data_IF_044062269687
#
_entry.id   IF_044062269687
#
_cell.length_a   1.000
_cell.length_b   1.000
_cell.length_c   1.000
_cell.angle_alpha   90.00
_cell.angle_beta   90.00
_cell.angle_gamma   90.00
#
_symmetry.space_group_name_H-M   'P 1'
#
loop_
_entity.id
_entity.type
_entity.pdbx_description
1 polymer ?
#
# COMPACT_ATOMS: atom_id res chain seq x y z
N UNK A 1 -3.98 -3.00 -9.89
CA UNK A 1 -2.99 -1.77 -8.80
C UNK A 1 -1.88 -1.19 -8.78
N UNK A 2 -0.63 -2.50 -8.86
CA UNK A 2 0.57 -2.43 -8.38
C UNK A 2 1.21 -1.62 -9.89
N UNK A 3 0.83 -2.77 -10.89
CA UNK A 3 1.72 -2.25 -12.16
C UNK A 3 0.92 -1.13 -12.43
N UNK A 4 -0.18 -0.62 -12.62
CA UNK A 4 -0.41 1.03 -12.54
C UNK A 4 0.34 2.26 -11.79
N UNK A 5 0.88 1.86 -10.24
CA UNK A 5 1.32 2.65 -9.66
C UNK A 5 3.19 2.56 -10.13
N UNK A 6 3.71 1.29 -10.16
CA UNK A 6 5.18 1.11 -10.91
C UNK A 6 5.25 1.70 -12.40
N UNK A 7 4.41 2.14 -13.06
CA UNK A 7 4.14 2.84 -14.68
C UNK A 7 4.43 4.32 -13.97
N UNK A 8 3.70 4.92 -12.91
CA UNK A 8 3.55 6.05 -12.66
C UNK A 8 4.79 6.98 -12.49
N UNK A 9 5.30 5.56 -11.13
CA UNK A 9 6.80 6.20 -10.52
C UNK A 9 8.01 6.65 -11.70
N UNK A 10 7.71 5.33 -12.68
CA UNK A 10 9.04 5.01 -13.76
C UNK A 10 8.83 6.39 -14.70
N UNK A 11 7.70 6.72 -15.23
CA UNK A 11 7.27 7.83 -16.10
C UNK A 11 8.17 8.86 -15.31
N UNK A 12 7.27 9.58 -14.29
CA UNK A 12 7.75 10.46 -13.56
C UNK A 12 8.94 10.61 -13.60
N UNK A 13 9.75 9.31 -13.31
CA UNK A 13 11.52 9.83 -12.65
C UNK A 13 11.69 9.78 -14.01
N UNK A 14 11.63 9.33 -15.49
CA UNK A 14 11.95 9.67 -16.56
C UNK A 14 11.89 11.27 -16.79
N UNK A 15 10.53 11.95 -16.84
CA UNK A 15 10.54 13.31 -16.87
C UNK A 15 11.02 13.71 -16.00
N UNK A 16 11.57 13.39 -14.94
CA UNK A 16 12.33 14.53 -13.91
C UNK A 16 13.92 14.29 -14.17
N UNK A 17 14.29 13.10 -14.79
CA UNK A 17 15.85 13.00 -14.77
C UNK A 17 16.16 13.94 -15.89
N UNK A 18 15.05 14.00 -17.17
CA UNK A 18 15.16 14.55 -18.58
C UNK A 18 14.92 16.32 -18.14
N UNK A 19 14.70 16.90 -17.23
CA UNK A 19 14.85 18.11 -16.59
C UNK A 19 15.86 19.10 -17.33
N UNK A 20 16.97 18.77 -16.74
CA UNK A 20 18.28 18.93 -16.69
C UNK A 20 18.89 18.82 -18.27
N UNK A 21 18.22 18.09 -18.94
CA UNK A 21 18.82 17.72 -20.34
C UNK A 21 18.13 18.66 -21.13
N UNK A 22 16.76 19.06 -21.59
CA UNK A 22 16.14 19.52 -21.92
C UNK A 22 16.89 20.77 -23.19
N UNK A 23 17.73 21.65 -21.75
CA UNK A 23 18.52 22.59 -22.58
C UNK A 23 19.34 22.46 -23.43
N UNK A 24 20.20 21.27 -23.13
CA UNK A 24 20.94 20.80 -23.65
C UNK A 24 20.97 19.99 -25.19
N UNK A 25 19.62 19.17 -25.29
CA UNK A 25 19.59 19.05 -26.64
C UNK A 25 18.75 20.16 -26.78
N UNK A 26 18.30 20.88 -26.74
CA UNK A 26 18.00 22.83 -27.72
C UNK A 26 19.33 22.95 -28.13
N UNK A 27 20.09 23.32 -27.14
CA UNK A 27 21.34 23.92 -27.63
C UNK A 27 21.68 23.37 -29.06
N UNK A 28 21.72 21.63 -29.14
CA UNK A 28 22.15 20.95 -30.45
C UNK A 28 21.52 21.12 -31.06
N UNK A 29 20.06 20.93 -31.43
CA UNK A 29 18.60 20.74 -32.23
C UNK A 29 18.41 21.99 -32.72
N UNK A 30 18.55 23.56 -31.72
CA UNK A 30 17.95 24.42 -32.14
C UNK A 30 18.92 25.67 -31.48
N UNK A 31 20.11 25.81 -31.83
CA UNK A 31 21.21 26.62 -31.16
C UNK A 31 20.52 27.79 -31.13
N UNK A 32 21.07 29.08 -29.60
CA UNK A 32 20.93 30.10 -29.60
C UNK A 32 22.28 30.94 -30.15
N UNK A 33 21.88 32.03 -30.37
CA UNK A 33 23.45 32.97 -30.28
C UNK A 33 24.72 33.03 -29.30
N UNK A 34 23.54 32.90 -28.18
CA UNK A 34 24.42 32.63 -26.88
C UNK A 34 23.60 30.71 -25.82
N UNK A 35 24.33 30.54 -25.32
CA UNK A 35 24.09 28.97 -24.82
C UNK A 35 23.04 29.15 -23.64
N UNK A 36 22.19 27.81 -23.65
CA UNK A 36 20.79 28.30 -22.58
C UNK A 36 21.55 28.11 -21.54
N UNK A 37 20.81 28.66 -20.05
CA UNK A 37 21.29 28.73 -19.09
C UNK A 37 21.09 27.63 -18.32
N UNK A 38 22.14 26.67 -17.51
CA UNK A 38 22.89 25.55 -16.49
C UNK A 38 21.14 25.40 -16.05
N UNK A 39 20.19 24.62 -16.07
CA UNK A 39 19.45 24.04 -15.15
C UNK A 39 19.71 22.83 -14.24
N UNK A 40 19.47 22.63 -12.90
CA UNK A 40 19.92 21.40 -12.57
C UNK A 40 18.05 21.11 -11.85
N UNK A 41 18.23 20.29 -11.24
CA UNK A 41 17.02 19.46 -10.78
C UNK A 41 16.14 19.91 -9.52
N UNK A 42 17.42 20.60 -8.84
CA UNK A 42 17.07 20.87 -7.38
C UNK A 42 18.19 22.09 -7.18
N UNK A 43 18.09 23.19 -6.58
CA UNK A 43 18.67 24.33 -6.33
C UNK A 43 19.77 23.85 -4.80
N UNK A 44 21.06 23.86 -5.23
CA UNK A 44 21.67 23.50 -3.82
C UNK A 44 23.28 24.21 -4.21
N UNK A 45 23.40 24.98 -3.09
CA UNK A 45 24.71 25.58 -3.13
C UNK A 45 25.96 24.48 -2.53
N UNK A 46 26.12 24.41 -3.46
CA UNK A 46 27.84 23.74 -3.22
C UNK A 46 29.26 24.19 -3.32
N UNK A 47 28.53 25.48 -2.88
CA UNK A 47 30.15 26.27 -2.68
C UNK A 47 31.02 26.79 -3.56
N UNK A 48 30.90 25.89 -4.89
CA UNK A 48 32.39 25.79 -5.75
C UNK A 48 31.41 26.08 -6.80
N UNK A 49 32.40 26.67 -8.35
CA UNK A 49 31.44 27.35 -9.24
C UNK A 49 31.12 25.77 -9.83
N UNK A 50 29.68 26.63 -9.77
CA UNK A 50 28.70 25.51 -11.00
C UNK A 50 28.95 25.30 -12.21
N UNK A 51 29.17 25.99 -13.07
CA UNK A 51 29.55 26.31 -14.20
C UNK A 51 31.14 24.95 -14.80
N UNK A 52 32.43 26.11 -13.79
CA UNK A 52 33.18 24.56 -14.14
C UNK A 52 33.17 22.99 -13.57
N UNK A 53 32.12 22.96 -12.73
CA UNK A 53 32.20 21.65 -11.80
C UNK A 53 30.39 21.13 -12.29
N UNK A 54 29.80 21.33 -13.30
CA UNK A 54 28.77 21.28 -13.99
C UNK A 54 28.65 19.61 -13.97
N UNK A 55 29.38 18.69 -14.49
CA UNK A 55 28.98 17.28 -14.71
C UNK A 55 28.91 16.51 -13.43
N UNK A 56 29.90 16.51 -12.73
CA UNK A 56 30.28 15.93 -11.37
C UNK A 56 28.96 16.32 -10.70
N UNK A 57 28.19 17.62 -10.87
CA UNK A 57 27.40 18.13 -9.44
C UNK A 57 26.26 17.64 -10.56
N UNK A 58 25.75 17.67 -11.52
CA UNK A 58 24.86 17.35 -11.97
C UNK A 58 25.10 15.36 -11.49
N UNK A 59 26.03 14.58 -11.83
CA UNK A 59 26.22 13.01 -11.55
C UNK A 59 25.40 13.15 -10.24
N UNK A 60 25.38 14.17 -8.79
CA UNK A 60 25.70 13.55 -7.84
C UNK A 60 24.45 14.19 -7.57
N UNK A 61 23.30 15.26 -8.19
CA UNK A 61 22.10 15.53 -8.23
C UNK A 61 21.35 14.00 -8.82
N UNK A 62 21.55 13.77 -9.91
CA UNK A 62 20.94 12.61 -10.29
C UNK A 62 21.20 11.43 -9.02
N UNK A 63 22.16 10.89 -8.68
CA UNK A 63 22.74 10.03 -7.69
C UNK A 63 21.23 10.15 -6.52
N UNK A 64 21.76 11.35 -5.72
CA UNK A 64 20.55 11.65 -4.73
C UNK A 64 19.20 11.80 -5.45
N UNK A 65 18.80 12.06 -5.96
CA UNK A 65 17.28 12.02 -6.95
C UNK A 65 16.96 10.12 -6.71
N UNK A 66 17.78 9.76 -7.35
CA UNK A 66 17.27 8.28 -7.74
C UNK A 66 17.48 7.32 -6.72
N UNK A 67 17.93 8.03 -5.58
CA UNK A 67 18.05 7.34 -4.16
C UNK A 67 17.00 7.59 -3.46
N UNK A 68 16.45 8.96 -3.32
CA UNK A 68 15.55 9.53 -2.66
C UNK A 68 14.16 8.77 -3.21
N UNK A 69 14.05 9.03 -4.89
CA UNK A 69 12.99 8.17 -5.41
C UNK A 69 12.62 6.70 -4.92
N UNK A 70 13.35 5.67 -5.02
CA UNK A 70 13.43 4.22 -4.48
C UNK A 70 13.38 4.39 -3.19
N UNK A 71 13.97 4.93 -2.43
CA UNK A 71 13.78 5.09 -1.06
C UNK A 71 11.84 5.35 -0.79
N UNK A 72 11.27 6.68 -1.33
CA UNK A 72 10.18 6.48 -1.38
C UNK A 72 9.26 5.45 -2.33
N UNK A 73 9.62 4.98 -3.20
CA UNK A 73 8.84 3.82 -3.75
C UNK A 73 8.63 2.71 -2.84
N UNK A 74 9.68 2.64 -2.56
CA UNK A 74 9.80 1.17 -1.58
C UNK A 74 9.26 1.36 -0.32
N UNK A 75 9.00 2.38 0.50
CA UNK A 75 7.69 3.01 1.29
C UNK A 75 6.35 2.63 0.45
N UNK A 76 6.42 3.25 -0.49
CA UNK A 76 4.90 3.08 -0.57
C UNK A 76 4.27 1.54 -1.10
N UNK A 77 5.62 1.15 -1.37
CA UNK A 77 5.30 -0.37 -1.94
C UNK A 77 5.47 -1.28 -0.49
N UNK A 78 5.79 -0.78 -0.01
CA UNK A 78 5.45 -1.84 1.55
C UNK A 78 4.23 -1.64 2.06
N UNK A 79 3.91 -0.27 1.98
CA UNK A 79 2.71 0.05 2.15
C UNK A 79 1.40 -0.85 1.79
N UNK A 80 1.66 -0.76 0.30
CA UNK A 80 0.54 -1.47 -0.12
C UNK A 80 0.24 -2.91 -0.09
N UNK A 81 1.37 -3.50 0.17
CA UNK A 81 1.94 -5.14 0.14
C UNK A 81 1.05 -5.44 1.92
N UNK A 82 1.74 -4.76 2.57
CA UNK A 82 1.23 -5.03 4.17
C UNK A 82 -0.40 -4.86 4.15
N UNK A 83 -0.83 -4.07 3.38
CA UNK A 83 -2.41 -3.44 3.72
C UNK A 83 -2.70 -4.96 2.75
N UNK A 84 -2.64 -5.22 1.41
CA UNK A 84 -2.86 -6.35 0.53
C UNK A 84 -2.85 -7.44 1.45
N UNK A 85 -2.33 -7.70 2.11
CA UNK A 85 -1.27 -8.85 2.97
C UNK A 85 -2.66 -9.25 4.26
N UNK A 86 -3.12 -8.24 4.77
CA UNK A 86 -3.89 -8.04 5.54
C UNK A 86 -5.50 -7.96 4.74
N UNK A 87 -5.82 -7.79 4.00
CA UNK A 87 -7.19 -8.01 3.40
C UNK A 87 -7.28 -9.22 2.97
N UNK A 88 -6.32 -9.75 2.07
CA UNK A 88 -6.32 -11.35 2.37
C UNK A 88 -6.46 -12.07 3.45
N UNK A 89 -5.64 -11.93 4.36
CA UNK A 89 -6.14 -12.52 5.50
C UNK A 89 -7.76 -12.53 6.29
N UNK A 90 -8.10 -11.35 6.05
CA UNK A 90 -9.68 -11.03 6.28
C UNK A 90 -10.02 -12.10 5.27
N UNK A 91 -10.02 -11.69 4.08
CA UNK A 91 -10.64 -12.72 3.26
C UNK A 91 -10.81 -14.58 3.78
N UNK A 92 -9.91 -15.12 3.98
CA UNK A 92 -9.21 -16.65 4.50
C UNK A 92 -10.46 -16.49 6.00
N UNK A 93 -10.09 -16.08 6.62
CA UNK A 93 -11.10 -15.68 8.21
C UNK A 93 -12.69 -15.40 7.64
N UNK A 94 -12.88 -14.81 7.13
CA UNK A 94 -14.30 -14.76 6.72
C UNK A 94 -14.67 -15.79 5.76
N UNK A 95 -14.40 -16.55 5.00
CA UNK A 95 -14.59 -18.12 4.10
C UNK A 95 -14.29 -19.01 5.22
N UNK A 96 -13.19 -19.03 6.13
CA UNK A 96 -13.63 -19.98 7.50
C UNK A 96 -14.56 -20.03 8.32
N UNK A 97 -15.10 -18.61 8.81
CA UNK A 97 -16.08 -18.00 9.64
C UNK A 97 -17.32 -18.97 8.72
N UNK A 98 -17.52 -18.42 7.94
CA UNK A 98 -18.79 -18.71 7.24
C UNK A 98 -19.28 -20.66 6.66
N UNK A 99 -17.78 -20.89 6.91
CA UNK A 99 -17.91 -22.61 6.94
C UNK A 99 -18.02 -23.44 8.10
N UNK A 100 -17.81 -22.01 8.68
CA UNK A 100 -18.22 -23.37 10.25
C UNK A 100 -19.46 -22.63 10.63
N UNK A 101 -20.27 -21.85 10.31
CA UNK A 101 -21.16 -21.23 10.64
C UNK A 101 -22.48 -21.91 10.01
N UNK A 102 -21.59 -22.43 8.92
CA UNK A 102 -22.64 -23.13 7.87
C UNK A 102 -22.97 -24.37 8.54
N UNK A 103 -21.89 -25.35 8.54
CA UNK A 103 -21.81 -26.61 9.32
C UNK A 103 -22.71 -26.79 11.11
N UNK A 104 -22.36 -25.72 11.48
CA UNK A 104 -23.08 -25.65 12.90
C UNK A 104 -24.94 -24.89 12.56
N UNK A 105 -25.31 -24.72 11.17
CA UNK A 105 -26.47 -24.31 10.93
C UNK A 105 -27.09 -26.05 10.55
N UNK A 106 -26.66 -26.72 9.50
CA UNK A 106 -26.87 -27.72 9.18
C UNK A 106 -27.05 -29.00 9.60
N UNK A 107 -25.99 -29.08 11.02
CA UNK A 107 -26.55 -29.76 12.28
C UNK A 107 -27.53 -29.23 12.95
N UNK A 108 -27.91 -28.93 12.93
CA UNK A 108 -28.74 -27.82 13.95
C UNK A 108 -29.97 -28.24 13.32
N UNK A 109 -30.22 -28.13 11.68
CA UNK A 109 -31.15 -28.35 11.10
C UNK A 109 -32.01 -30.25 11.15
N UNK A 110 -30.37 -30.53 10.92
CA UNK A 110 -30.02 -32.41 11.02
C UNK A 110 -30.77 -32.80 12.31
N UNK A 111 -30.32 -32.22 12.99
CA UNK A 111 -30.73 -32.80 14.77
C UNK A 111 -32.21 -32.37 14.73
N UNK A 112 -32.71 -30.84 14.07
CA UNK A 112 -34.33 -30.57 14.28
C UNK A 112 -35.07 -31.74 13.59
N UNK A 113 -34.25 -32.45 12.41
CA UNK A 113 -35.39 -33.28 11.65
C UNK A 113 -34.89 -34.63 12.46
N UNK A 114 -33.83 -34.94 12.94
CA UNK A 114 -33.38 -36.12 13.42
C UNK A 114 -34.76 -36.19 15.43
N UNK A 115 -35.09 -34.86 15.69
CA UNK A 115 -35.69 -34.82 17.02
C UNK A 115 -36.95 -35.08 16.56
N UNK A 116 -37.74 -35.31 15.40
CA UNK A 116 -38.69 -35.79 14.92
C UNK A 116 -38.87 -37.29 14.08
N UNK A 117 -37.88 -38.02 13.99
CA UNK A 117 -38.03 -39.24 13.48
C UNK A 117 -36.77 -40.24 14.30
N UNK A 118 -36.04 -40.10 15.72
CA UNK A 118 -35.24 -41.39 16.03
C UNK A 118 -34.91 -41.19 17.62
N UNK A 119 -36.01 -41.67 18.39
CA UNK A 119 -35.89 -41.90 19.46
C UNK A 119 -35.28 -43.28 19.56
N UNK A 120 -34.74 -43.73 18.68
CA UNK A 120 -34.06 -45.14 18.70
C UNK A 120 -32.83 -45.92 18.42
N UNK A 121 -31.85 -46.22 19.03
CA UNK A 121 -30.85 -47.46 18.39
C UNK A 121 -29.34 -46.48 18.39
N UNK A 122 -28.13 -47.32 18.60
CA UNK A 122 -27.21 -46.93 18.72
C UNK A 122 -26.34 -46.13 19.61
N UNK A 123 -26.69 -46.28 20.85
CA UNK A 123 -25.47 -46.01 22.12
C UNK A 123 -24.75 -47.33 23.27
N UNK A 124 -25.06 -48.23 21.79
CA UNK A 124 -24.13 -48.79 22.69
C UNK A 124 -23.80 -50.34 21.64
N UNK A 125 -22.92 -50.38 21.12
CA UNK A 125 -21.78 -51.40 20.73
C UNK A 125 -20.55 -50.96 19.26
N UNK A 126 -19.63 -50.44 20.29
CA UNK A 126 -18.25 -51.41 20.15
C UNK A 126 -17.08 -50.83 20.52
N UNK A 127 -16.97 -51.30 21.96
CA UNK A 127 -15.80 -50.85 22.60
C UNK A 127 -14.77 -51.70 22.87
N UNK A 128 -13.61 -51.28 22.47
CA UNK A 128 -11.86 -52.03 22.39
C UNK A 128 -10.81 -51.46 21.63
N UNK A 129 -11.03 -50.63 20.47
CA UNK A 129 -10.07 -50.00 19.43
C UNK A 129 -10.42 -48.77 19.45
N UNK A 130 -11.69 -48.53 19.19
CA UNK A 130 -12.21 -46.57 19.12
C UNK A 130 -12.46 -45.56 20.45
N UNK A 131 -11.83 -46.49 21.32
CA UNK A 131 -11.01 -45.28 22.58
C UNK A 131 -9.88 -44.50 22.01
N UNK A 132 -9.14 -44.58 20.95
CA UNK A 132 -7.83 -44.59 21.02
C UNK A 132 -8.04 -43.17 19.71
N UNK A 133 -8.64 -44.32 18.99
CA UNK A 133 -8.84 -43.15 17.65
C UNK A 133 -9.88 -41.71 17.62
N UNK A 134 -10.75 -41.79 18.91
CA UNK A 134 -11.33 -40.45 19.25
C UNK A 134 -11.27 -39.64 20.02
N UNK A 135 -10.06 -40.10 20.54
CA UNK A 135 -9.03 -39.41 21.77
C UNK A 135 -7.83 -38.85 20.91
N UNK A 136 -7.66 -39.15 19.82
CA UNK A 136 -6.81 -38.72 18.52
C UNK A 136 -7.37 -37.53 17.89
N UNK A 137 -8.23 -38.03 17.67
CA UNK A 137 -9.56 -36.82 16.51
C UNK A 137 -9.32 -35.82 17.38
N UNK A 138 -10.15 -36.00 18.87
CA UNK A 138 -10.14 -34.74 20.03
C UNK A 138 -9.24 -33.92 20.04
N UNK A 139 -8.02 -35.00 20.13
CA UNK A 139 -6.89 -33.96 20.69
C UNK A 139 -6.21 -33.23 19.35
N UNK A 140 -6.56 -33.64 17.53
CA UNK A 140 -6.45 -33.00 16.65
C UNK A 140 -7.20 -32.05 16.36
N UNK A 141 -8.16 -31.90 17.02
CA UNK A 141 -9.40 -31.21 16.94
C UNK A 141 -8.92 -30.02 17.63
N UNK A 142 -8.65 -29.91 18.77
CA UNK A 142 -8.22 -29.21 20.35
C UNK A 142 -6.91 -28.43 19.57
N UNK A 143 -6.04 -29.08 18.98
CA UNK A 143 -5.04 -28.54 18.18
C UNK A 143 -5.28 -27.36 17.27
N UNK A 144 -6.17 -27.73 16.37
CA UNK A 144 -6.66 -27.04 14.95
C UNK A 144 -7.14 -25.69 15.99
N UNK A 145 -8.00 -25.84 16.60
CA UNK A 145 -8.58 -25.09 17.41
C UNK A 145 -7.59 -23.98 17.80
N UNK A 146 -7.06 -24.14 19.11
CA UNK A 146 -5.31 -23.57 19.08
C UNK A 146 -4.81 -23.00 18.31
N UNK A 147 -4.60 -23.78 16.83
CA UNK A 147 -3.70 -23.01 15.92
C UNK A 147 -4.91 -21.80 15.16
N UNK A 148 -6.11 -21.90 15.27
CA UNK A 148 -7.05 -20.73 14.43
C UNK A 148 -7.15 -19.59 15.70
N UNK A 149 -7.07 -20.34 16.95
CA UNK A 149 -6.73 -18.92 18.05
C UNK A 149 -5.60 -17.83 18.11
N UNK A 150 -4.51 -18.73 18.08
CA UNK A 150 -2.99 -18.35 17.60
C UNK A 150 -2.81 -17.28 16.38
N UNK A 151 -3.33 -17.98 15.02
CA UNK A 151 -3.63 -17.29 14.16
C UNK A 151 -4.56 -16.28 14.12
N UNK A 152 -5.70 -16.21 14.44
CA UNK A 152 -6.50 -14.79 14.71
C UNK A 152 -5.81 -13.80 15.68
N UNK A 153 -4.98 -14.10 16.54
CA UNK A 153 -4.11 -13.27 17.38
C UNK A 153 -3.10 -12.83 16.92
N UNK A 154 -2.67 -13.37 16.37
CA UNK A 154 -1.20 -12.89 15.54
C UNK A 154 -1.99 -11.80 14.41
N UNK A 155 -3.13 -12.22 13.70
CA UNK A 155 -3.81 -11.75 12.96
C UNK A 155 -4.26 -10.30 13.33
N UNK A 156 -5.04 -10.60 14.46
CA UNK A 156 -5.19 -9.02 15.33
C UNK A 156 -4.29 -8.45 15.69
N UNK A 157 -3.04 -8.94 16.24
CA UNK A 157 -1.97 -8.01 16.43
C UNK A 157 -1.08 -7.23 14.97
N UNK A 158 -1.09 -8.12 14.48
CA UNK A 158 -0.58 -7.28 12.95
C UNK A 158 -1.43 -6.61 12.23
N UNK A 159 -2.66 -6.30 11.86
CA UNK A 159 -3.76 -5.66 12.17
C UNK A 159 -3.38 -4.38 12.95
N UNK A 160 -3.31 -4.50 13.97
CA UNK A 160 -3.07 -3.56 15.17
C UNK A 160 -1.95 -2.40 14.97
N UNK A 161 -1.12 -3.14 14.97
CA UNK A 161 0.44 -2.48 14.06
C UNK A 161 0.55 -2.00 12.76
N UNK A 162 -0.28 -2.41 11.76
CA UNK A 162 -0.20 -2.21 10.57
C UNK A 162 -1.45 -0.59 11.30
N UNK A 163 -2.22 -0.87 11.20
CA UNK A 163 -3.27 0.59 11.63
C UNK A 163 -2.62 1.79 12.21
N UNK A 164 -2.09 1.21 13.63
CA UNK A 164 -1.40 2.17 14.07
C UNK A 164 0.06 2.61 13.25
N UNK A 165 0.62 1.69 12.67
CA UNK A 165 1.46 2.72 12.26
C UNK A 165 1.23 3.89 10.98
N UNK A 166 0.33 3.25 10.37
CA UNK A 166 -0.40 3.53 9.05
C UNK A 166 -0.91 4.94 9.27
N UNK A 167 -1.79 4.80 10.54
CA UNK A 167 -2.56 5.86 10.69
C UNK A 167 -1.54 7.12 10.81
N UNK A 168 -0.66 7.35 11.76
CA UNK A 168 1.16 7.93 11.56
C UNK A 168 1.58 8.55 10.85
N UNK A 169 1.64 7.90 9.90
CA UNK A 169 2.40 7.58 8.62
C UNK A 169 1.89 8.44 7.57
N UNK A 170 0.23 8.22 7.41
CA UNK A 170 -0.94 8.73 6.50
C UNK A 170 -1.12 10.14 7.31
N UNK A 171 -1.00 9.87 8.69
CA UNK A 171 -1.19 11.69 9.18
C UNK A 171 0.20 12.73 8.79
N UNK A 172 1.37 11.98 9.25
CA UNK A 172 1.84 13.26 8.56
C UNK A 172 2.52 13.05 7.27
N UNK A 173 2.50 12.01 6.37
CA UNK A 173 2.23 12.29 4.93
C UNK A 173 1.06 13.36 4.62
N UNK A 174 -0.37 13.31 4.91
CA UNK A 174 -1.50 15.10 4.81
C UNK A 174 -0.85 15.76 5.18
N UNK A 175 -0.32 15.96 6.27
CA UNK A 175 0.18 17.26 6.90
C UNK A 175 1.30 18.02 6.02
N UNK A 176 2.28 17.47 5.60
CA UNK A 176 3.09 17.40 4.31
C UNK A 176 2.58 18.11 3.09
N UNK A 177 1.76 16.91 2.63
CA UNK A 177 1.27 17.19 1.38
C UNK A 177 0.34 18.65 1.73
N UNK A 178 -0.63 18.96 2.63
CA UNK A 178 -1.11 20.17 2.81
C UNK A 178 -0.02 21.29 3.06
N UNK A 179 1.15 21.51 3.30
CA UNK A 179 2.41 22.01 3.53
C UNK A 179 3.08 22.39 2.13
N UNK A 180 3.11 21.48 1.37
CA UNK A 180 3.74 21.11 0.11
C UNK A 180 3.13 21.90 -1.16
N UNK A 181 1.63 21.98 -0.98
CA UNK A 181 0.47 22.43 -1.77
C UNK A 181 0.50 23.57 -1.88
N UNK A 182 0.64 24.00 -0.36
CA UNK A 182 0.35 25.84 0.31
C UNK A 182 1.53 26.45 -0.54
N UNK A 183 2.78 25.84 -0.46
CA UNK A 183 3.75 26.60 -0.61
C UNK A 183 3.94 26.70 -2.13
N UNK A 184 3.44 25.15 -3.25
CA UNK A 184 3.34 25.62 -4.47
C UNK A 184 1.87 26.67 -5.16
N UNK A 185 1.05 26.80 -3.88
CA UNK A 185 -0.31 27.61 -4.60
C UNK A 185 0.76 29.24 -4.53
N UNK A 186 1.23 29.33 -3.27
CA UNK A 186 2.05 30.94 -2.99
C UNK A 186 2.96 30.95 -4.25
N UNK A 187 3.71 30.01 -4.65
CA UNK A 187 4.46 30.00 -5.64
C UNK A 187 4.24 30.38 -7.38
N UNK A 188 2.57 29.67 -7.71
CA UNK A 188 2.30 30.00 -8.31
C UNK A 188 1.77 31.60 -8.21
N UNK A 189 0.87 31.71 -7.81
CA UNK A 189 0.18 33.23 -7.48
C UNK A 189 1.42 34.39 -7.98
N UNK A 190 2.78 34.18 -7.11
CA UNK A 190 3.29 34.75 -7.66
C UNK A 190 4.84 35.17 -8.77
N UNK A 191 4.29 33.90 -9.36
CA UNK A 191 5.04 33.89 -11.48
C UNK A 191 4.10 33.85 -12.17
N UNK A 192 2.49 34.43 -11.53
CA UNK A 192 1.43 34.17 -12.72
C UNK A 192 1.79 34.68 -14.16
N UNK A 193 3.04 36.00 -14.40
CA UNK A 193 3.52 36.18 -15.69
C UNK A 193 4.18 35.50 -16.41
N UNK A 194 4.82 34.23 -15.73
CA UNK A 194 5.47 33.26 -16.52
C UNK A 194 5.20 31.67 -16.59
N UNK A 195 4.65 31.64 -17.48
CA UNK A 195 3.91 30.52 -18.84
C UNK A 195 4.59 28.99 -17.88
N UNK A 196 5.63 29.46 -18.07
CA UNK A 196 6.77 27.96 -17.58
C UNK A 196 6.82 27.61 -16.31
N UNK A 197 6.44 28.52 -15.44
CA UNK A 197 6.44 28.01 -14.29
C UNK A 197 4.86 27.75 -13.63
N UNK A 198 3.87 28.20 -14.69
CA UNK A 198 2.52 28.12 -13.99
C UNK A 198 2.23 26.20 -14.99
N UNK A 199 2.75 26.27 -15.74
CA UNK A 199 2.98 24.80 -16.56
C UNK A 199 3.05 23.75 -15.58
N UNK A 200 4.82 24.46 -14.74
CA UNK A 200 5.27 23.37 -14.11
C UNK A 200 4.22 23.13 -12.91
N UNK A 201 3.96 24.45 -12.08
CA UNK A 201 2.72 24.14 -10.53
C UNK A 201 1.81 23.54 -10.99
N UNK A 202 1.30 23.47 -12.19
CA UNK A 202 -0.21 22.76 -12.26
C UNK A 202 0.35 21.07 -12.30
N UNK A 203 1.44 20.86 -13.46
CA UNK A 203 1.82 19.10 -13.19
C UNK A 203 2.38 18.76 -12.32
N UNK A 204 3.09 19.53 -11.16
CA UNK A 204 3.44 18.85 -9.93
C UNK A 204 2.04 18.63 -8.97
N UNK A 205 1.17 19.74 -8.83
CA UNK A 205 -0.19 19.34 -8.24
C UNK A 205 -0.95 18.65 -8.78
N UNK A 206 -1.26 18.10 -9.70
CA UNK A 206 -1.87 16.90 -10.32
C UNK A 206 -0.80 15.57 -9.99
N UNK A 207 0.68 15.48 -10.06
CA UNK A 207 1.40 14.49 -9.74
C UNK A 207 0.89 14.08 -7.95
N UNK A 208 0.99 15.61 -7.22
CA UNK A 208 0.91 15.20 -5.95
C UNK A 208 -0.76 14.86 -5.25
N UNK A 209 -1.67 15.23 -6.22
CA UNK A 209 -2.87 14.86 -6.08
C UNK A 209 -3.27 13.31 -6.36
N UNK A 210 -2.76 12.77 -7.29
CA UNK A 210 -2.90 11.36 -7.69
C UNK A 210 -2.07 10.77 -6.98
N UNK A 211 -0.59 11.11 -6.63
CA UNK A 211 0.09 9.86 -5.78
C UNK A 211 -1.09 10.04 -4.25
N UNK A 212 -1.79 11.22 -3.75
CA UNK A 212 -2.67 11.06 -2.65
C UNK A 212 -3.23 9.83 -2.84
N UNK A 213 -4.29 10.32 -4.12
CA UNK A 213 -5.24 9.30 -4.52
C UNK A 213 -4.63 7.71 -4.63
N UNK A 214 -3.49 7.39 -5.28
CA UNK A 214 -3.21 5.94 -4.93
C UNK A 214 -2.84 5.81 -3.35
N UNK A 215 -2.34 6.03 -2.76
CA UNK A 215 -1.87 5.97 -1.34
C UNK A 215 -3.62 5.94 -1.01
N UNK A 216 -4.68 6.57 -0.80
CA UNK A 216 -6.07 6.57 -0.24
C UNK A 216 -6.51 5.06 -0.57
N UNK A 217 -6.13 4.45 -1.87
CA UNK A 217 -7.10 3.18 -2.17
C UNK A 217 -6.52 1.72 -1.27
N UNK A 218 -5.67 1.83 -1.30
CA UNK A 218 -5.39 0.44 -0.23
C UNK A 218 -5.54 0.59 1.23
N UNK A 219 -6.17 2.04 1.75
CA UNK A 219 -6.71 2.42 3.17
C UNK A 219 -8.21 2.05 2.92
N UNK A 220 -8.71 2.50 2.18
CA UNK A 220 -10.53 2.31 1.45
C UNK A 220 -10.57 0.85 1.69
N UNK A 221 -9.83 -0.04 0.98
CA UNK A 221 -10.07 -1.79 0.61
C UNK A 221 -9.61 -2.17 2.02
N UNK A 222 -8.98 -1.77 2.64
CA UNK A 222 -8.72 -3.13 4.11
C UNK A 222 -9.85 -2.08 5.17
N UNK A 223 -10.61 -1.01 4.78
CA UNK A 223 -11.78 -0.81 5.62
C UNK A 223 -13.02 -1.69 5.34
N UNK A 224 -13.17 -1.62 3.69
CA UNK A 224 -13.92 -2.39 3.39
C UNK A 224 -14.16 -4.05 3.41
N UNK A 225 -12.63 -4.73 3.77
CA UNK A 225 -12.39 -6.24 4.09
C UNK A 225 -12.19 -6.73 5.43
N UNK A 226 -12.35 -5.19 6.13
CA UNK A 226 -12.35 -5.74 7.92
C UNK A 226 -13.75 -5.52 8.08
N UNK A 227 -14.62 -4.33 7.38
CA UNK A 227 -16.08 -4.85 7.51
C UNK A 227 -17.29 -5.83 6.79
N UNK A 228 -16.79 -6.42 6.00
CA UNK A 228 -17.16 -7.78 4.98
C UNK A 228 -17.40 -9.43 6.44
N UNK A 229 -16.41 -9.11 7.17
CA UNK A 229 -15.99 -10.30 7.94
C UNK A 229 -17.05 -10.09 9.18
N UNK A 230 -17.30 -8.92 9.08
CA UNK A 230 -18.19 -9.06 10.33
C UNK A 230 -19.76 -9.11 9.88
N UNK A 231 -19.99 -9.04 8.52
CA UNK A 231 -21.44 -9.28 7.70
C UNK A 231 -21.41 -10.89 7.26
N UNK A 232 -20.17 -11.51 7.38
CA UNK A 232 -20.02 -12.57 6.85
C UNK A 232 -20.38 -13.69 7.97
N UNK A 233 -20.19 -13.22 9.69
CA UNK A 233 -19.76 -14.19 10.71
C UNK A 233 -20.93 -14.29 11.28
#
# INVERSE_FOLDING_TARGET
MYVFFAVYFIVFTIFYLLIPLIPRILDVVKPLNESRPLVFVFPVEYRVDKEKYYYPILFHCYATSLTTITILFTVDTTYIMCVLHACSLFIVISHRLENITGEAKTKLEDEKNICTGRHYHLLTEEHGSTGNDYRELMICLKRHQLALEFVLRTFLLHVQILNSTFTQATFILLSLNMLILSIIGIQLINNLEHTNEIIRSIFVTCAVFMHLICMCIPGQLLIDRSTEVFDKA
#
